data_IF_309830250581
#
_entry.id   IF_309830250581
#
_cell.length_a   1.000
_cell.length_b   1.000
_cell.length_c   1.000
_cell.angle_alpha   90.00
_cell.angle_beta   90.00
_cell.angle_gamma   90.00
#
_symmetry.space_group_name_H-M   'P 1'
#
loop_
_entity.id
_entity.type
_entity.pdbx_description
1 polymer ?
#
# COMPACT_ATOMS: atom_id res chain seq x y z
N UNK A 1 4.75 -3.54 -13.59
CA UNK A 1 3.72 -3.45 -13.78
C UNK A 1 3.40 -4.14 -12.22
N UNK A 2 2.82 -4.13 -11.20
CA UNK A 2 2.86 -4.20 -9.87
C UNK A 2 1.45 -5.26 -9.16
N UNK A 3 0.77 -6.00 -8.97
CA UNK A 3 0.46 -7.00 -8.65
C UNK A 3 0.26 -6.66 -7.29
N UNK A 4 -1.72 -6.37 -6.44
CA UNK A 4 -1.51 -5.66 -5.29
C UNK A 4 -2.83 -6.14 -5.11
N UNK A 5 -2.66 -7.21 -3.77
CA UNK A 5 -3.91 -7.55 -3.21
C UNK A 5 -4.68 -6.23 -2.38
N UNK A 6 -5.49 -6.07 -2.66
CA UNK A 6 -6.69 -4.88 -1.39
C UNK A 6 -6.01 -5.55 -0.38
N UNK A 7 -5.27 -4.41 0.68
CA UNK A 7 -5.71 -4.32 2.29
C UNK A 7 -5.57 -3.14 2.88
N UNK A 8 -5.94 -2.71 4.36
CA UNK A 8 -5.77 -1.65 4.74
C UNK A 8 -4.41 -1.73 5.30
N UNK A 9 -3.92 -2.83 5.52
CA UNK A 9 -2.80 -3.19 6.49
C UNK A 9 -1.35 -2.83 5.31
N UNK A 10 -1.86 -2.64 3.65
CA UNK A 10 -0.63 -2.96 2.52
C UNK A 10 0.33 -1.60 2.92
N UNK A 11 1.77 -1.82 2.25
CA UNK A 11 2.43 -0.80 2.53
C UNK A 11 2.03 0.27 1.38
N UNK A 12 2.12 0.11 0.18
CA UNK A 12 1.88 0.51 -0.65
C UNK A 12 0.34 1.83 -0.91
N UNK A 13 0.43 2.51 -1.54
CA UNK A 13 -1.05 3.40 -2.09
C UNK A 13 -1.08 3.06 -3.68
N UNK A 14 -1.63 2.85 -3.54
CA UNK A 14 -2.46 2.91 -5.51
C UNK A 14 -3.87 3.56 -5.70
N UNK A 15 -3.60 4.66 -6.56
CA UNK A 15 -3.97 5.70 -7.05
C UNK A 15 -4.78 4.96 -7.96
N UNK A 16 -6.48 4.98 -8.11
CA UNK A 16 -7.10 4.04 -9.25
C UNK A 16 -8.10 5.37 -9.62
N UNK A 17 -9.14 5.32 -10.93
CA UNK A 17 -10.16 6.00 -11.26
C UNK A 17 -11.16 5.17 -11.31
N UNK A 18 -12.74 5.08 -10.66
CA UNK A 18 -13.94 4.53 -10.62
C UNK A 18 -14.68 5.10 -12.00
N UNK A 19 -14.06 5.89 -12.93
CA UNK A 19 -14.35 5.92 -14.22
C UNK A 19 -14.05 5.35 -15.36
N UNK A 20 -12.92 5.04 -14.89
CA UNK A 20 -12.12 3.66 -16.12
C UNK A 20 -10.95 2.92 -15.18
N UNK A 21 -9.97 2.28 -15.78
CA UNK A 21 -9.24 1.28 -15.89
C UNK A 21 -7.47 2.33 -15.38
N UNK A 22 -7.36 3.48 -15.05
CA UNK A 22 -7.03 4.09 -14.73
C UNK A 22 -6.48 3.35 -13.13
N UNK A 23 -5.06 2.72 -12.97
CA UNK A 23 -4.63 2.29 -11.39
C UNK A 23 -2.93 2.85 -11.48
N UNK A 24 -2.69 3.56 -10.74
CA UNK A 24 -1.04 3.51 -10.66
C UNK A 24 -0.72 3.58 -9.19
N UNK A 25 0.57 2.72 -8.56
CA UNK A 25 1.49 3.33 -7.59
C UNK A 25 1.39 4.59 -7.06
N UNK A 26 1.14 5.51 -6.07
CA UNK A 26 1.27 6.79 -5.55
C UNK A 26 2.59 7.40 -6.26
N UNK A 27 3.64 6.35 -6.24
CA UNK A 27 5.31 6.90 -6.99
C UNK A 27 5.12 7.04 -8.02
N UNK A 28 4.19 6.26 -8.62
CA UNK A 28 4.15 6.64 -10.01
C UNK A 28 3.43 7.59 -10.76
N UNK A 29 2.36 7.82 -10.38
CA UNK A 29 1.03 8.09 -10.53
C UNK A 29 0.88 10.00 -10.83
N UNK A 30 0.88 10.52 -11.84
CA UNK A 30 1.14 11.52 -12.56
C UNK A 30 0.07 12.65 -11.67
N UNK A 31 0.71 13.61 -11.15
CA UNK A 31 0.06 15.07 -10.63
C UNK A 31 -0.32 15.82 -11.48
N UNK A 32 -1.86 15.80 -12.28
CA UNK A 32 -1.76 16.70 -13.16
C UNK A 32 -1.49 18.57 -13.44
N UNK A 33 -0.85 18.63 -13.88
CA UNK A 33 -0.70 20.39 -13.92
C UNK A 33 -2.17 21.15 -13.29
N UNK A 34 -1.97 22.19 -12.35
CA UNK A 34 -3.36 23.01 -12.83
C UNK A 34 -3.68 23.75 -13.64
N UNK A 35 -4.78 24.06 -14.82
CA UNK A 35 -5.51 24.31 -15.26
C UNK A 35 -5.57 25.78 -15.39
N UNK A 36 -5.42 26.56 -13.96
CA UNK A 36 -5.51 27.89 -13.79
C UNK A 36 -4.24 28.67 -13.88
N UNK A 37 -4.41 29.92 -14.25
CA UNK A 37 -2.98 30.48 -13.93
C UNK A 37 -2.77 30.98 -12.88
N UNK A 38 -1.14 31.72 -12.52
CA UNK A 38 -1.03 32.09 -11.46
C UNK A 38 -1.78 32.93 -10.77
N UNK A 39 -1.98 33.70 -10.27
CA UNK A 39 -3.48 34.75 -10.00
C UNK A 39 -2.45 36.08 -9.40
N UNK A 40 -2.79 37.35 -9.91
CA UNK A 40 -2.09 38.90 -9.45
C UNK A 40 -1.69 38.81 -8.03
N UNK A 41 -0.71 39.29 -7.92
CA UNK A 41 -0.93 39.37 -5.95
C UNK A 41 -1.75 40.32 -5.13
N UNK A 42 -2.45 39.81 -4.44
CA UNK A 42 -3.33 40.23 -3.43
C UNK A 42 -3.18 41.06 -2.07
N UNK A 43 -2.29 40.24 -1.24
CA UNK A 43 -1.82 40.49 0.02
C UNK A 43 -0.50 41.00 -0.12
N UNK A 44 -0.03 42.19 0.50
CA UNK A 44 0.86 42.83 1.15
C UNK A 44 2.07 41.53 1.76
N UNK A 45 3.27 41.46 0.97
CA UNK A 45 3.82 40.58 2.19
C UNK A 45 4.19 40.44 3.51
N UNK A 46 3.98 40.07 4.14
CA UNK A 46 4.24 40.49 5.77
C UNK A 46 4.63 38.92 6.86
N UNK A 47 5.68 39.74 7.79
CA UNK A 47 6.65 38.42 8.60
C UNK A 47 5.28 38.24 9.95
N UNK A 48 5.24 36.95 10.13
CA UNK A 48 4.48 36.48 11.53
C UNK A 48 5.14 35.79 12.44
N UNK A 49 4.52 36.56 13.90
CA UNK A 49 5.17 35.18 14.44
C UNK A 49 4.12 34.14 14.46
N UNK A 50 5.67 33.24 14.66
CA UNK A 50 5.22 31.60 15.00
C UNK A 50 6.48 30.84 15.71
N UNK A 51 6.00 31.00 17.36
CA UNK A 51 7.21 30.49 18.18
C UNK A 51 6.90 29.24 18.50
N UNK A 52 7.90 28.35 17.83
CA UNK A 52 7.76 26.85 18.33
C UNK A 52 6.66 26.07 17.78
N UNK A 53 6.19 26.82 16.10
CA UNK A 53 5.31 26.19 15.20
C UNK A 53 6.00 25.83 14.28
N UNK A 54 6.21 24.68 13.65
CA UNK A 54 7.72 24.53 12.34
C UNK A 54 6.55 23.28 11.11
N UNK A 55 5.04 23.20 11.79
CA UNK A 55 4.70 22.29 10.70
C UNK A 55 3.62 23.37 9.61
N UNK A 56 3.12 23.04 8.44
CA UNK A 56 2.19 23.91 8.02
C UNK A 56 1.09 23.77 8.22
N UNK A 57 0.31 22.46 8.74
CA UNK A 57 -0.86 22.47 9.90
C UNK A 57 -0.92 23.13 11.09
N UNK A 58 0.03 23.26 11.40
CA UNK A 58 0.15 24.80 12.44
C UNK A 58 -0.17 26.14 12.13
N UNK A 59 1.02 26.16 11.18
CA UNK A 59 0.99 27.79 10.40
C UNK A 59 -0.69 28.11 10.09
N UNK A 60 -1.71 26.60 9.37
CA UNK A 60 -2.72 27.40 8.80
C UNK A 60 -4.07 27.14 9.88
N UNK A 61 -3.41 26.28 11.07
CA UNK A 61 -4.23 26.55 12.09
C UNK A 61 -4.41 27.97 12.88
N UNK A 62 -3.21 28.53 13.14
CA UNK A 62 -2.78 29.59 13.52
C UNK A 62 -3.10 31.20 13.41
N UNK A 63 -3.15 30.56 11.44
CA UNK A 63 -3.35 31.95 10.48
C UNK A 63 -4.89 31.95 10.21
N UNK A 64 -6.08 30.68 10.83
CA UNK A 64 -7.18 30.60 10.07
C UNK A 64 -7.06 30.26 8.73
N UNK A 65 -6.60 29.40 7.88
CA UNK A 65 -6.13 30.01 6.87
C UNK A 65 -6.75 28.01 6.15
N UNK A 66 -6.85 27.56 4.98
CA UNK A 66 -6.83 26.53 4.42
C UNK A 66 -5.58 26.17 4.27
N UNK A 67 -4.96 24.65 4.53
CA UNK A 67 -3.32 24.15 4.55
C UNK A 67 -3.02 24.49 2.71
N UNK A 68 -3.97 24.33 1.86
CA UNK A 68 -3.39 24.67 1.27
C UNK A 68 -3.21 26.40 0.44
N UNK A 69 -2.91 27.04 1.17
CA UNK A 69 -2.32 28.54 1.22
C UNK A 69 -1.08 28.45 1.58
N UNK A 70 -0.72 27.78 2.64
CA UNK A 70 0.74 27.15 3.32
C UNK A 70 1.67 26.66 2.10
N UNK A 71 2.84 26.63 1.70
CA UNK A 71 4.05 26.12 1.02
C UNK A 71 5.22 25.67 2.00
N UNK A 72 5.39 23.80 1.77
CA UNK A 72 6.36 22.86 2.41
C UNK A 72 7.74 23.23 1.21
N UNK A 73 8.61 23.68 2.75
CA UNK A 73 10.32 23.75 2.10
C UNK A 73 10.51 22.19 2.64
N UNK A 74 11.30 21.86 1.42
CA UNK A 74 12.04 20.31 1.49
C UNK A 74 13.65 20.49 0.94
N UNK A 75 14.45 20.41 1.97
CA UNK A 75 15.97 20.62 1.29
C UNK A 75 16.72 19.01 0.88
N UNK A 76 17.14 18.93 0.15
CA UNK A 76 17.82 17.71 -0.53
C UNK A 76 19.03 17.84 -1.00
N UNK A 77 19.87 17.48 -1.12
CA UNK A 77 20.80 17.60 -1.46
C UNK A 77 21.45 16.08 -2.70
N UNK A 78 21.95 16.93 -3.59
CA UNK A 78 22.12 15.72 -4.16
C UNK A 78 23.88 16.63 -4.96
N UNK A 79 24.88 15.41 -5.12
CA UNK A 79 26.39 16.02 -5.35
C UNK A 79 26.90 16.72 -5.00
N UNK A 80 26.52 17.01 -3.45
CA UNK A 80 27.17 17.80 -2.26
C UNK A 80 26.46 19.24 -2.67
N UNK A 81 25.50 19.89 -3.44
CA UNK A 81 24.79 20.99 -3.63
C UNK A 81 23.62 20.90 -2.70
N UNK A 82 22.96 21.70 -2.27
CA UNK A 82 21.71 21.65 -1.51
C UNK A 82 20.80 21.89 -2.48
N UNK A 83 19.56 21.76 -2.65
CA UNK A 83 18.55 22.19 -3.34
C UNK A 83 17.32 22.35 -2.70
N UNK A 84 16.44 23.48 -2.75
CA UNK A 84 15.18 23.99 -2.00
C UNK A 84 14.32 23.41 -3.14
N UNK A 85 13.38 22.44 -2.56
CA UNK A 85 11.72 21.77 -3.17
C UNK A 85 10.41 22.49 -2.17
N UNK A 86 10.02 23.07 -3.22
CA UNK A 86 8.76 23.59 -2.70
C UNK A 86 7.38 22.72 -3.64
N UNK A 87 6.56 22.03 -1.94
CA UNK A 87 5.36 21.45 -2.48
C UNK A 87 4.02 22.63 -1.54
N UNK A 88 2.90 21.96 -1.76
CA UNK A 88 2.11 22.86 -1.15
C UNK A 88 1.62 22.01 -0.11
N UNK A 89 1.49 22.79 0.99
CA UNK A 89 0.84 22.37 2.45
C UNK A 89 0.15 21.65 2.74
N UNK A 90 -0.71 20.81 2.08
CA UNK A 90 -1.31 19.62 1.51
C UNK A 90 -1.09 18.70 0.99
N UNK A 91 -0.07 18.75 0.29
CA UNK A 91 0.47 18.06 -0.68
C UNK A 91 2.13 17.16 0.30
N UNK A 92 2.58 16.15 -0.24
CA UNK A 92 3.84 15.54 0.10
C UNK A 92 4.87 15.11 -0.97
N UNK A 93 5.84 15.49 -0.79
CA UNK A 93 7.12 14.83 -1.75
C UNK A 93 6.79 13.78 -2.65
N UNK A 94 7.19 13.32 -3.56
CA UNK A 94 7.31 12.15 -4.06
C UNK A 94 8.56 12.16 -4.85
N UNK A 95 9.66 10.89 -3.48
CA UNK A 95 11.39 10.83 -3.81
C UNK A 95 11.40 10.70 -5.30
N UNK A 96 10.52 9.63 -5.78
CA UNK A 96 11.09 8.83 -6.92
C UNK A 96 10.53 9.65 -7.90
N UNK A 97 9.33 10.94 -8.24
CA UNK A 97 9.60 11.68 -9.33
C UNK A 97 10.46 13.02 -9.21
N UNK A 98 11.09 13.29 -7.77
CA UNK A 98 12.00 14.25 -7.46
C UNK A 98 13.41 13.58 -8.11
N UNK A 99 13.87 12.27 -7.86
CA UNK A 99 15.17 11.79 -8.65
C UNK A 99 14.98 12.11 -10.24
N UNK A 100 14.39 11.96 -10.15
CA UNK A 100 13.59 12.16 -12.03
C UNK A 100 14.03 13.85 -12.66
N UNK A 101 14.02 14.77 -11.99
CA UNK A 101 14.29 16.10 -12.15
C UNK A 101 15.74 16.20 -12.10
N UNK A 102 16.20 16.88 -13.40
CA UNK A 102 17.80 16.73 -13.56
C UNK A 102 18.54 17.98 -12.55
N UNK A 103 19.23 17.16 -11.99
CA UNK A 103 20.30 17.66 -10.79
C UNK A 103 20.14 17.20 -9.73
N UNK A 104 18.59 15.89 -9.41
CA UNK A 104 18.63 15.30 -8.55
C UNK A 104 18.72 13.85 -8.20
N UNK A 105 19.28 13.43 -9.04
CA UNK A 105 19.40 11.80 -9.37
C UNK A 105 20.55 11.25 -8.20
N UNK A 106 20.23 10.27 -7.12
CA UNK A 106 21.05 10.48 -6.15
C UNK A 106 20.62 11.44 -5.37
N UNK A 107 19.85 11.86 -4.87
CA UNK A 107 19.55 12.98 -4.00
C UNK A 107 19.78 12.20 -2.81
N UNK A 108 19.78 12.54 -1.11
CA UNK A 108 19.58 12.68 0.23
C UNK A 108 18.69 13.66 0.80
N UNK A 109 18.26 13.14 1.81
CA UNK A 109 18.16 14.52 2.47
C UNK A 109 19.06 14.96 3.04
N UNK A 110 19.01 16.37 2.87
CA UNK A 110 19.87 17.32 3.80
C UNK A 110 19.84 17.55 4.66
N UNK A 111 21.03 17.38 5.74
CA UNK A 111 20.94 17.40 7.43
C UNK A 111 20.88 18.49 7.94
N UNK A 112 20.68 18.61 8.70
CA UNK A 112 20.23 20.03 9.63
C UNK A 112 21.64 20.80 9.54
N UNK A 113 22.76 20.15 9.60
CA UNK A 113 23.98 21.38 9.33
C UNK A 113 24.02 21.79 7.66
N UNK A 114 23.92 21.27 6.83
CA UNK A 114 23.89 21.46 5.48
C UNK A 114 22.68 22.49 5.63
N UNK A 115 21.29 22.74 6.08
CA UNK A 115 20.86 23.36 5.98
C UNK A 115 20.63 24.22 6.92
N UNK A 116 21.14 24.61 7.88
CA UNK A 116 21.68 25.99 8.64
C UNK A 116 23.16 26.45 7.53
N UNK A 117 23.81 26.09 7.45
CA UNK A 117 24.98 26.19 6.69
C UNK A 117 24.46 27.02 5.33
N UNK A 118 23.20 26.51 4.30
CA UNK A 118 23.00 27.12 3.23
C UNK A 118 22.09 28.13 3.42
N UNK A 119 20.77 28.39 4.72
CA UNK A 119 19.88 28.95 4.65
C UNK A 119 20.34 30.37 6.15
N UNK A 120 21.19 30.13 6.54
CA UNK A 120 20.93 30.09 7.63
C UNK A 120 20.08 30.10 8.96
N UNK A 121 19.34 29.46 8.64
CA UNK A 121 17.99 28.53 9.56
C UNK A 121 17.79 27.20 9.72
N UNK A 122 17.10 26.99 10.45
CA UNK A 122 16.95 25.63 11.19
C UNK A 122 15.50 24.94 10.40
N UNK A 123 14.84 23.96 9.73
CA UNK A 123 14.17 23.72 9.28
C UNK A 123 13.03 23.68 10.14
N UNK A 124 11.81 24.05 9.78
CA UNK A 124 10.36 24.28 9.99
C UNK A 124 10.22 26.12 9.83
N UNK A 125 11.14 27.13 9.43
CA UNK A 125 10.95 27.96 9.04
C UNK A 125 11.46 28.18 8.30
N UNK A 126 11.95 27.94 7.04
CA UNK A 126 12.60 27.96 5.84
C UNK A 126 11.36 28.30 4.74
N UNK A 127 11.99 29.00 3.42
CA UNK A 127 10.64 29.60 2.31
C UNK A 127 12.00 30.28 1.44
N UNK A 128 11.19 29.96 0.08
CA UNK A 128 11.70 30.96 -0.67
C UNK A 128 12.44 32.60 -1.16
N UNK A 129 11.71 33.22 -0.33
CA UNK A 129 12.38 34.56 -0.12
C UNK A 129 13.58 34.52 0.33
N UNK A 130 14.30 35.29 -0.39
CA UNK A 130 15.72 36.02 0.45
C UNK A 130 17.26 34.91 -0.23
N UNK A 131 16.52 33.59 -0.52
CA UNK A 131 17.40 32.29 -0.76
C UNK A 131 18.68 32.43 -1.86
N UNK A 132 20.07 31.86 -1.31
CA UNK A 132 21.13 32.03 -2.21
C UNK A 132 20.80 32.17 -3.97
N UNK A 133 20.89 33.16 -4.54
CA UNK A 133 20.82 32.82 -6.03
C UNK A 133 21.05 31.37 -6.01
N UNK A 134 22.09 31.04 -6.11
CA UNK A 134 23.16 29.65 -6.76
C UNK A 134 22.19 28.42 -6.16
N UNK A 135 21.67 28.63 -5.05
CA UNK A 135 20.91 27.66 -4.70
C UNK A 135 19.40 27.14 -5.27
N UNK A 136 19.76 25.69 -6.09
CA UNK A 136 18.42 25.34 -7.21
C UNK A 136 16.96 25.22 -6.47
N UNK A 137 16.25 25.83 -6.82
CA UNK A 137 14.75 26.02 -6.47
C UNK A 137 13.68 25.30 -7.20
N UNK A 138 13.14 24.35 -6.87
CA UNK A 138 12.69 23.14 -7.91
C UNK A 138 11.11 23.63 -7.27
N UNK A 139 10.04 23.57 -8.17
CA UNK A 139 8.35 24.02 -7.68
C UNK A 139 7.71 22.95 -8.16
N UNK A 140 7.04 22.25 -7.22
CA UNK A 140 5.86 21.77 -7.63
C UNK A 140 4.96 22.57 -8.87
N UNK A 141 4.08 22.09 -9.85
CA UNK A 141 3.29 22.21 -10.76
C UNK A 141 2.43 22.95 -9.66
N UNK A 142 1.98 22.63 -8.86
CA UNK A 142 0.59 23.29 -8.17
C UNK A 142 1.05 24.79 -7.41
N UNK A 143 2.70 24.60 -6.78
CA UNK A 143 2.84 25.70 -6.12
C UNK A 143 3.40 27.10 -7.58
N UNK A 144 3.77 26.89 -8.56
CA UNK A 144 3.87 27.64 -9.46
C UNK A 144 2.74 28.10 -9.81
N UNK A 145 1.77 27.47 -9.71
CA UNK A 145 0.39 28.78 -9.67
C UNK A 145 -0.31 29.45 -8.61
N UNK A 146 0.58 29.61 -7.28
CA UNK A 146 -0.11 29.88 -6.01
C UNK A 146 0.08 31.46 -6.16
N UNK A 147 -0.77 31.98 -5.46
CA UNK A 147 -0.11 33.37 -5.12
C UNK A 147 -0.57 33.70 -3.67
N UNK A 148 -0.08 35.21 -3.13
CA UNK A 148 -0.60 35.19 -1.63
C UNK A 148 -0.16 33.62 -0.91
N UNK A 149 0.60 33.02 -0.80
CA UNK A 149 0.88 31.95 -0.07
C UNK A 149 1.74 31.99 0.97
N UNK A 150 1.53 31.15 1.94
CA UNK A 150 2.44 31.22 3.55
C UNK A 150 3.56 30.52 3.36
N UNK A 151 4.97 30.71 3.25
CA UNK A 151 5.95 30.10 3.85
C UNK A 151 7.01 30.34 5.12
N UNK A 152 7.53 29.42 5.51
CA UNK A 152 8.94 29.80 6.32
C UNK A 152 9.88 31.50 5.77
N UNK A 153 10.28 32.16 6.72
CA UNK A 153 10.92 33.48 6.90
C UNK A 153 12.19 33.15 6.61
N UNK A 154 12.97 32.16 6.77
CA UNK A 154 14.19 32.04 7.40
C UNK A 154 15.29 32.43 8.20
N UNK A 155 13.92 32.49 9.12
CA UNK A 155 13.66 33.23 10.71
C UNK A 155 13.42 32.03 11.59
N UNK A 156 13.99 31.73 12.69
CA UNK A 156 13.77 31.03 13.45
C UNK A 156 12.15 31.66 14.37
N UNK A 157 11.36 30.86 14.61
CA UNK A 157 10.07 31.10 14.77
C UNK A 157 9.42 32.58 14.26
N UNK A 158 9.46 32.26 12.63
CA UNK A 158 8.96 33.65 11.54
C UNK A 158 8.28 32.55 10.66
N UNK A 159 7.11 32.74 10.02
CA UNK A 159 6.59 32.75 8.84
C UNK A 159 6.78 33.94 8.06
N UNK A 160 6.35 33.91 6.72
CA UNK A 160 5.96 35.35 5.57
C UNK A 160 4.36 34.97 5.36
N UNK A 161 3.42 35.34 5.20
CA UNK A 161 2.20 35.33 4.41
C UNK A 161 2.17 36.81 3.43
N UNK A 162 1.34 36.27 2.33
CA UNK A 162 1.21 36.88 1.51
C UNK A 162 2.22 37.26 0.24
N UNK A 163 2.99 35.86 0.18
CA UNK A 163 4.34 35.68 -0.39
C UNK A 163 4.08 35.39 -2.09
N UNK A 164 4.72 36.03 -2.85
CA UNK A 164 4.45 35.74 -4.29
C UNK A 164 5.72 35.72 -4.66
N UNK A 165 6.03 34.77 -6.13
CA UNK A 165 7.09 34.67 -6.79
C UNK A 165 7.15 36.21 -8.18
N UNK A 166 8.18 36.43 -8.34
CA UNK A 166 8.73 37.32 -9.15
C UNK A 166 8.74 38.62 -8.07
N UNK A 167 7.42 38.99 -7.10
CA UNK A 167 7.43 39.75 -5.89
C UNK A 167 8.61 40.01 -5.18
N UNK A 168 7.98 39.34 -4.44
CA UNK A 168 9.09 38.82 -3.37
C UNK A 168 10.34 37.38 -3.22
N UNK A 169 10.04 36.85 -3.48
CA UNK A 169 10.98 36.17 -4.21
C UNK A 169 11.21 35.51 -5.83
N UNK A 170 12.72 35.14 -6.53
CA UNK A 170 12.44 35.01 -8.18
C UNK A 170 11.75 33.72 -8.58
N UNK A 171 11.40 33.58 -9.50
CA UNK A 171 10.91 32.55 -10.51
C UNK A 171 11.80 31.10 -9.94
N UNK A 172 11.06 30.47 -10.23
CA UNK A 172 11.58 28.78 -9.89
C UNK A 172 12.60 28.44 -11.30
N UNK A 173 13.43 27.93 -10.76
CA UNK A 173 14.14 27.21 -11.89
C UNK A 173 13.93 25.65 -12.60
N UNK A 174 13.27 25.10 -12.19
CA UNK A 174 12.36 24.03 -12.23
C UNK A 174 11.22 23.98 -11.92
N UNK A 175 10.06 23.82 -12.58
CA UNK A 175 8.33 23.54 -12.50
C UNK A 175 8.66 21.96 -12.92
N UNK A 176 8.06 21.18 -11.81
CA UNK A 176 8.25 19.74 -12.37
C UNK A 176 6.90 18.80 -11.14
N UNK A 177 6.64 17.80 -12.19
CA UNK A 177 5.80 17.13 -10.86
C UNK A 177 6.50 16.26 -9.92
N UNK A 178 6.61 16.58 -8.62
CA UNK A 178 7.20 16.26 -8.04
C UNK A 178 6.64 15.77 -6.36
N UNK A 179 4.94 15.95 -6.63
CA UNK A 179 4.36 15.90 -5.54
C UNK A 179 3.13 13.92 -5.80
N UNK A 180 2.97 13.46 -3.99
CA UNK A 180 1.71 12.49 -4.35
C UNK A 180 0.90 12.92 -4.63
N UNK A 181 0.37 12.23 -5.92
CA UNK A 181 -0.79 12.83 -5.80
C UNK A 181 -2.00 11.99 -4.50
N UNK A 182 -3.14 12.98 -4.20
CA UNK A 182 -4.18 12.54 -3.48
C UNK A 182 -5.56 12.63 -3.85
N UNK A 183 -6.44 11.99 -3.05
CA UNK A 183 -8.03 11.78 -2.99
C UNK A 183 -8.44 13.05 -3.72
N UNK A 184 -8.87 12.78 -4.78
CA UNK A 184 -10.12 13.99 -5.33
C UNK A 184 -9.22 14.73 -6.69
N UNK A 185 -7.93 14.41 -6.81
CA UNK A 185 -7.16 15.05 -7.86
C UNK A 185 -7.00 14.25 -9.20
N UNK A 186 -7.25 15.26 -9.98
CA UNK A 186 -8.06 14.80 -11.47
C UNK A 186 -7.19 13.44 -12.08
N UNK A 187 -7.83 12.47 -12.70
CA UNK A 187 -7.03 11.37 -13.58
C UNK A 187 -5.88 11.56 -14.50
N UNK A 188 -5.05 11.25 -14.59
CA UNK A 188 -4.03 11.32 -15.77
C UNK A 188 -4.16 11.25 -17.47
N UNK A 189 -5.68 10.40 -17.18
CA UNK A 189 -6.06 9.61 -18.49
C UNK A 189 -7.90 10.57 -18.99
N UNK A 190 -7.85 11.62 -17.91
CA UNK A 190 -9.37 13.25 -18.26
C UNK A 190 -10.46 12.66 -17.72
N UNK A 191 -10.69 11.39 -17.36
CA UNK A 191 -12.13 10.32 -17.17
C UNK A 191 -12.74 10.49 -15.67
N UNK A 192 -12.30 11.15 -14.72
CA UNK A 192 -12.91 11.57 -13.64
C UNK A 192 -11.51 12.08 -12.27
N UNK A 193 -11.57 11.50 -11.34
CA UNK A 193 -10.71 11.90 -10.00
C UNK A 193 -10.32 10.25 -9.75
N UNK A 194 -8.72 10.63 -8.37
CA UNK A 194 -8.54 9.50 -8.30
C UNK A 194 -8.86 9.13 -6.94
N UNK A 195 -9.57 7.86 -6.83
CA UNK A 195 -9.29 7.63 -5.23
C UNK A 195 -7.69 6.98 -4.45
N UNK A 196 -7.97 6.33 -3.44
CA UNK A 196 -6.23 6.11 -2.79
C UNK A 196 -6.93 4.49 -2.19
N UNK A 197 -6.51 4.10 -2.49
CA UNK A 197 -6.73 2.68 -1.55
C UNK A 197 -5.02 1.55 -0.77
N UNK A 198 -5.06 1.04 0.24
CA UNK A 198 -3.89 0.39 0.26
C UNK A 198 -3.70 -0.74 -0.12
N UNK A 199 -2.59 -1.42 -0.46
CA UNK A 199 -2.62 -2.89 -1.16
C UNK A 199 -1.11 -3.03 -0.69
N UNK A 200 -0.89 -4.99 -1.19
CA UNK A 200 0.41 -5.41 -0.54
C UNK A 200 0.40 -5.87 -2.06
N UNK A 201 1.84 -5.41 -2.36
CA UNK A 201 2.35 -6.04 -3.48
C UNK A 201 3.07 -7.84 -3.51
N UNK A 202 1.96 -8.12 -4.13
CA UNK A 202 2.18 -9.83 -4.49
C UNK A 202 3.11 -10.21 -5.77
N UNK A 203 3.27 -9.35 -6.68
CA UNK A 203 3.99 -9.92 -7.60
C UNK A 203 4.65 -8.68 -8.47
N UNK A 204 5.62 -8.18 -9.13
CA UNK A 204 5.99 -7.22 -10.08
C UNK A 204 6.66 -7.91 -11.26
N UNK A 205 6.19 -6.97 -12.26
CA UNK A 205 7.31 -7.64 -13.84
C UNK A 205 7.69 -6.40 -14.41
N UNK A 206 8.87 -6.51 -14.90
CA UNK A 206 9.94 -5.74 -14.87
C UNK A 206 10.25 -6.04 -16.50
N UNK A 207 10.13 -5.05 -17.27
CA UNK A 207 10.88 -4.68 -18.57
C UNK A 207 12.42 -4.28 -18.41
N UNK A 208 13.37 -5.17 -18.36
CA UNK A 208 14.59 -4.88 -17.96
C UNK A 208 15.59 -4.21 -18.91
N UNK A 209 15.02 -4.27 -20.40
CA UNK A 209 15.45 -3.82 -21.58
C UNK A 209 17.02 -4.40 -21.56
N UNK A 210 17.97 -3.89 -21.76
CA UNK A 210 19.49 -4.03 -22.38
C UNK A 210 20.70 -4.36 -20.96
N UNK A 211 19.75 -3.39 -20.48
CA UNK A 211 20.73 -3.34 -18.78
C UNK A 211 21.50 -3.83 -18.74
N UNK A 212 21.53 -5.36 -17.80
CA UNK A 212 21.78 -6.16 -17.15
C UNK A 212 22.64 -6.74 -18.48
N UNK A 213 22.22 -7.66 -19.78
CA UNK A 213 22.55 -7.70 -20.82
C UNK A 213 23.97 -7.55 -21.58
N UNK A 214 23.61 -6.10 -21.32
CA UNK A 214 24.92 -5.12 -21.49
C UNK A 214 26.18 -4.92 -20.67
N UNK A 215 25.91 -4.88 -19.64
CA UNK A 215 26.99 -5.01 -18.55
C UNK A 215 27.55 -6.24 -18.46
N UNK A 216 27.01 -6.99 -19.37
CA UNK A 216 27.79 -9.07 -18.38
C UNK A 216 27.77 -9.29 -19.94
N UNK A 217 27.90 -8.84 -20.62
CA UNK A 217 28.29 -8.68 -22.25
C UNK A 217 27.50 -10.32 -23.23
N UNK A 218 26.24 -10.26 -22.46
CA UNK A 218 25.18 -11.84 -22.94
C UNK A 218 24.40 -10.88 -24.30
N UNK A 219 24.92 -11.54 -25.36
CA UNK A 219 24.71 -11.25 -26.51
C UNK A 219 24.08 -12.59 -27.62
N UNK A 220 23.53 -12.47 -28.48
CA UNK A 220 23.59 -13.42 -29.51
C UNK A 220 23.68 -13.13 -31.03
N UNK A 221 23.31 -13.94 -31.85
CA UNK A 221 23.75 -13.59 -33.24
C UNK A 221 21.68 -13.47 -33.73
N UNK A 222 21.55 -12.09 -34.45
CA UNK A 222 20.07 -12.10 -34.64
C UNK A 222 20.10 -13.23 -36.59
N UNK A 223 19.39 -13.07 -36.84
CA UNK A 223 18.88 -13.57 -38.23
C UNK A 223 19.87 -13.05 -39.35
N UNK A 224 20.29 -12.06 -39.51
CA UNK A 224 21.66 -11.04 -39.75
C UNK A 224 22.94 -11.73 -39.59
N UNK A 225 23.23 -12.34 -38.59
CA UNK A 225 24.72 -12.92 -38.32
C UNK A 225 25.22 -12.08 -37.73
N UNK A 226 24.16 -10.56 -37.48
CA UNK A 226 24.73 -9.73 -36.09
C UNK A 226 25.04 -9.84 -34.70
N UNK A 227 25.81 -9.68 -33.99
CA UNK A 227 25.81 -9.44 -32.76
C UNK A 227 24.76 -8.63 -32.01
N UNK A 228 23.83 -9.32 -30.82
CA UNK A 228 22.70 -7.88 -30.28
C UNK A 228 22.81 -8.54 -29.32
N UNK A 229 22.41 -7.53 -28.06
CA UNK A 229 22.27 -7.87 -26.95
C UNK A 229 20.96 -8.29 -26.81
N UNK A 230 20.79 -9.52 -25.56
CA UNK A 230 19.44 -9.66 -25.37
C UNK A 230 18.80 -8.48 -24.85
N UNK A 231 17.13 -8.93 -25.16
CA UNK A 231 16.62 -8.12 -23.94
C UNK A 231 15.96 -8.84 -23.42
N UNK A 232 16.03 -8.39 -21.91
CA UNK A 232 15.35 -8.95 -20.67
C UNK A 232 14.34 -8.57 -20.39
N UNK A 233 13.70 -9.57 -19.52
CA UNK A 233 12.16 -9.22 -18.56
C UNK A 233 12.20 -9.94 -17.54
N UNK A 234 11.88 -9.53 -16.47
CA UNK A 234 11.87 -10.61 -15.30
C UNK A 234 10.63 -10.31 -14.54
N UNK A 235 10.14 -11.33 -13.68
CA UNK A 235 8.61 -11.51 -13.22
C UNK A 235 8.72 -11.98 -11.71
N UNK A 236 8.52 -11.48 -10.43
CA UNK A 236 8.60 -11.75 -9.55
C UNK A 236 7.06 -12.16 -8.73
N UNK A 237 7.14 -13.12 -7.78
CA UNK A 237 5.75 -13.47 -7.08
C UNK A 237 6.33 -13.53 -5.78
N UNK A 238 5.63 -12.53 -4.84
CA UNK A 238 5.94 -13.56 -3.75
C UNK A 238 5.30 -14.64 -3.24
N UNK A 239 5.80 -15.29 -3.20
CA UNK A 239 4.89 -16.92 -2.87
C UNK A 239 4.77 -16.50 -0.71
N UNK A 240 6.07 -16.34 -0.22
CA UNK A 240 5.74 -16.19 1.58
C UNK A 240 4.30 -15.27 1.91
N UNK A 241 4.27 -14.29 0.91
CA UNK A 241 3.69 -12.66 1.09
C UNK A 241 1.89 -12.91 0.42
N UNK A 242 2.23 -13.85 -0.60
CA UNK A 242 0.32 -14.07 -0.72
C UNK A 242 -0.02 -15.25 0.31
N UNK A 243 0.30 -15.51 1.21
CA UNK A 243 -0.56 -16.29 2.33
C UNK A 243 -0.84 -15.33 3.10
N UNK A 244 -0.14 -14.78 3.25
CA UNK A 244 -0.24 -13.51 4.38
C UNK A 244 -1.40 -12.86 4.14
N UNK A 245 -0.95 -12.34 2.62
CA UNK A 245 -1.91 -11.59 2.13
C UNK A 245 -3.61 -11.86 1.43
N UNK A 246 -3.58 -13.00 1.88
CA UNK A 246 -4.40 -14.02 1.79
C UNK A 246 -5.59 -13.98 2.90
N UNK A 247 -4.78 -13.92 3.78
CA UNK A 247 -5.03 -14.10 5.57
C UNK A 247 -5.65 -12.88 5.73
N UNK A 248 -4.94 -11.56 5.62
CA UNK A 248 -5.09 -9.68 5.79
C UNK A 248 -6.41 -9.61 4.95
N UNK A 249 -6.72 -10.32 3.89
CA UNK A 249 -7.94 -10.15 2.77
C UNK A 249 -9.27 -11.06 3.28
N UNK A 250 -9.08 -11.98 4.43
CA UNK A 250 -10.23 -13.28 4.87
C UNK A 250 -9.58 -13.64 6.14
N UNK A 251 -10.20 -13.03 7.14
CA UNK A 251 -9.95 -13.24 8.23
C UNK A 251 -11.15 -12.85 8.99
N UNK A 252 -11.81 -13.36 10.34
CA UNK A 252 -12.64 -12.85 11.38
C UNK A 252 -12.23 -12.84 12.68
N UNK A 253 -13.32 -12.39 13.67
CA UNK A 253 -12.34 -12.67 15.10
C UNK A 253 -12.29 -14.25 15.50
N UNK A 254 -12.97 -15.47 14.66
CA UNK A 254 -12.37 -16.33 15.17
C UNK A 254 -11.19 -17.05 14.68
N UNK A 255 -11.04 -16.29 13.91
CA UNK A 255 -9.19 -16.59 12.99
C UNK A 255 -9.27 -16.81 11.63
N UNK A 256 -8.65 -17.43 10.53
CA UNK A 256 -8.09 -17.31 9.66
C UNK A 256 -9.73 -18.11 8.59
N UNK A 257 -9.92 -17.28 7.32
CA UNK A 257 -10.88 -18.20 6.44
C UNK A 257 -10.30 -18.25 5.06
N UNK A 258 -9.38 -19.54 4.89
CA UNK A 258 -9.09 -19.94 3.63
C UNK A 258 -9.23 -19.39 2.41
N UNK A 259 -8.99 -18.60 0.91
CA UNK A 259 -9.45 -19.57 0.33
C UNK A 259 -9.46 -20.89 -0.17
N UNK A 260 -10.32 -21.64 -1.19
CA UNK A 260 -10.01 -22.77 -1.11
C UNK A 260 -8.63 -23.63 -1.54
N UNK A 261 -8.01 -22.63 -2.50
CA UNK A 261 -6.82 -23.36 -2.81
C UNK A 261 -5.93 -23.18 -1.84
N UNK A 262 -6.03 -22.56 -1.27
CA UNK A 262 -4.71 -22.30 0.10
C UNK A 262 -5.03 -22.93 1.45
N UNK A 263 -6.31 -23.72 1.91
CA UNK A 263 -6.57 -24.01 3.09
C UNK A 263 -5.72 -25.57 3.09
N UNK A 264 -5.10 -25.64 4.86
CA UNK A 264 -4.37 -26.83 4.76
C UNK A 264 -4.71 -27.73 4.36
N UNK A 265 -5.81 -27.83 4.96
CA UNK A 265 -6.85 -29.06 4.77
C UNK A 265 -8.52 -28.83 4.30
N UNK A 266 -9.02 -29.63 3.57
CA UNK A 266 -10.38 -29.25 2.64
C UNK A 266 -11.58 -29.49 4.00
N UNK A 267 -11.08 -30.30 4.73
CA UNK A 267 -12.32 -30.94 6.22
C UNK A 267 -11.68 -31.17 7.65
N UNK A 268 -12.08 -31.05 8.50
CA UNK A 268 -11.45 -31.35 9.77
C UNK A 268 -12.61 -32.39 10.44
N UNK A 269 -12.33 -33.36 10.75
CA UNK A 269 -12.77 -33.91 11.70
C UNK A 269 -12.84 -33.88 13.45
N UNK A 270 -14.32 -33.87 14.24
CA UNK A 270 -13.85 -33.02 15.57
C UNK A 270 -14.68 -34.02 16.32
N UNK A 271 -13.76 -35.28 16.35
CA UNK A 271 -14.74 -36.23 17.48
C UNK A 271 -14.81 -35.66 18.85
N UNK A 272 -15.94 -36.12 19.62
CA UNK A 272 -16.16 -35.72 20.63
C UNK A 272 -16.27 -37.20 22.15
N UNK A 273 -15.47 -36.44 22.68
CA UNK A 273 -14.44 -38.18 23.63
C UNK A 273 -14.02 -38.60 22.58
N UNK A 274 -13.07 -38.72 22.21
CA UNK A 274 -12.21 -39.36 21.23
C UNK A 274 -11.50 -40.85 22.25
N UNK A 275 -10.92 -40.52 23.18
CA UNK A 275 -10.18 -41.53 23.67
C UNK A 275 -11.11 -42.27 24.48
N UNK A 276 -12.56 -41.51 25.06
CA UNK A 276 -13.61 -42.29 25.99
C UNK A 276 -14.53 -42.92 25.23
N UNK A 277 -14.63 -43.01 23.75
CA UNK A 277 -16.03 -43.30 23.34
C UNK A 277 -15.73 -44.58 22.16
N UNK A 278 -15.43 -45.20 22.24
CA UNK A 278 -14.89 -46.71 21.17
C UNK A 278 -15.98 -46.81 19.69
N UNK A 279 -17.59 -45.73 19.79
CA UNK A 279 -18.31 -45.70 18.69
C UNK A 279 -18.23 -44.61 18.33
N UNK A 280 -17.54 -43.11 18.82
CA UNK A 280 -17.29 -42.32 18.66
C UNK A 280 -15.81 -42.32 17.77
N UNK A 281 -15.22 -42.99 18.25
CA UNK A 281 -13.55 -43.12 17.52
C UNK A 281 -13.69 -44.16 16.22
N UNK A 282 -14.38 -44.99 16.51
CA UNK A 282 -14.52 -46.16 15.15
C UNK A 282 -14.88 -45.37 13.77
N UNK A 283 -16.26 -44.35 13.98
CA UNK A 283 -16.86 -43.97 13.02
C UNK A 283 -16.19 -42.60 12.68
N UNK A 284 -15.43 -41.88 13.45
CA UNK A 284 -14.68 -40.93 13.23
C UNK A 284 -13.60 -40.96 11.92
N UNK A 285 -12.76 -42.46 12.18
CA UNK A 285 -11.40 -43.22 11.74
C UNK A 285 -12.17 -43.59 10.26
N UNK A 286 -13.19 -44.09 10.00
CA UNK A 286 -14.29 -44.29 9.42
C UNK A 286 -14.12 -43.72 8.10
N UNK A 287 -15.01 -41.99 8.83
CA UNK A 287 -15.51 -40.97 8.09
C UNK A 287 -14.45 -40.55 7.12
N UNK A 288 -13.13 -40.23 8.06
CA UNK A 288 -11.93 -39.67 7.70
C UNK A 288 -11.22 -40.92 6.43
N UNK A 289 -10.90 -41.97 6.49
CA UNK A 289 -10.78 -43.09 5.57
C UNK A 289 -11.63 -42.83 4.24
N UNK A 290 -13.18 -42.50 4.53
CA UNK A 290 -13.88 -42.69 3.38
C UNK A 290 -13.77 -41.10 2.31
N UNK A 291 -13.44 -40.25 3.46
CA UNK A 291 -13.29 -38.39 3.05
C UNK A 291 -11.83 -38.58 2.03
N UNK A 292 -10.87 -39.01 2.83
CA UNK A 292 -9.20 -39.26 1.91
C UNK A 292 -9.81 -40.46 0.74
N UNK A 293 -10.25 -41.08 0.66
CA UNK A 293 -10.71 -42.08 -0.18
C UNK A 293 -11.52 -41.26 -1.49
N UNK A 294 -11.88 -40.51 -1.11
CA UNK A 294 -13.19 -39.61 -1.85
C UNK A 294 -12.16 -38.43 -2.38
N UNK A 295 -10.96 -38.62 -2.35
CA UNK A 295 -9.65 -37.43 -2.84
C UNK A 295 -9.87 -35.80 -1.66
N UNK A 296 -10.29 -35.94 -0.97
CA UNK A 296 -10.38 -34.89 0.33
C UNK A 296 -8.82 -34.97 0.76
N UNK A 297 -8.62 -33.57 1.79
CA UNK A 297 -7.20 -33.38 2.12
C UNK A 297 -8.16 -33.06 4.12
N UNK A 298 -8.36 -34.06 4.61
CA UNK A 298 -8.57 -34.72 6.14
C UNK A 298 -7.75 -34.46 7.22
N UNK A 299 -8.19 -33.50 8.26
CA UNK A 299 -7.58 -33.27 9.26
C UNK A 299 -8.36 -34.33 10.57
N UNK A 300 -8.18 -35.08 11.02
CA UNK A 300 -8.55 -35.30 12.38
C UNK A 300 -8.01 -34.62 13.42
N UNK A 301 -8.77 -34.20 14.03
CA UNK A 301 -8.09 -34.38 15.89
C UNK A 301 -8.72 -34.86 16.93
N UNK A 302 -7.10 -35.96 16.73
CA UNK A 302 -7.56 -37.26 17.31
C UNK A 302 -6.96 -36.88 19.28
N UNK A 303 -6.87 -35.67 19.74
CA UNK A 303 -6.28 -34.99 20.78
C UNK A 303 -6.76 -35.00 21.55
N UNK A 304 -8.04 -35.68 22.15
CA UNK A 304 -8.68 -36.06 23.35
C UNK A 304 -9.46 -35.12 23.68
N UNK A 305 -8.77 -33.39 23.46
CA UNK A 305 -9.07 -32.20 23.60
C UNK A 305 -10.44 -32.15 24.57
N UNK A 306 -10.99 -30.85 25.07
CA UNK A 306 -12.59 -30.15 25.49
C UNK A 306 -12.97 -29.70 24.38
N UNK A 307 -14.37 -30.17 23.71
CA UNK A 307 -14.57 -29.22 22.78
C UNK A 307 -14.79 -28.06 22.17
N UNK A 308 -14.49 -27.50 23.29
CA UNK A 308 -14.47 -25.70 23.18
C UNK A 308 -13.43 -25.38 22.51
N UNK A 309 -11.74 -25.90 23.15
CA UNK A 309 -10.50 -25.94 23.21
C UNK A 309 -10.45 -26.42 21.01
N UNK A 310 -10.92 -27.15 21.03
CA UNK A 310 -11.30 -28.52 19.94
C UNK A 310 -11.70 -27.20 18.56
N UNK A 311 -12.86 -27.06 18.95
CA UNK A 311 -13.70 -26.34 17.91
C UNK A 311 -12.91 -24.68 18.02
N UNK A 312 -12.14 -23.94 19.06
CA UNK A 312 -11.52 -23.02 18.75
C UNK A 312 -9.93 -23.06 18.16
N UNK A 313 -9.66 -24.03 18.01
CA UNK A 313 -8.45 -24.50 17.54
C UNK A 313 -8.72 -24.68 15.69
N UNK A 314 -9.14 -25.39 15.58
CA UNK A 314 -10.04 -25.82 14.12
C UNK A 314 -10.44 -24.36 13.40
N UNK A 315 -11.38 -23.49 14.22
CA UNK A 315 -11.56 -22.48 13.36
C UNK A 315 -10.42 -21.25 13.24
N UNK A 316 -9.39 -21.06 13.89
CA UNK A 316 -8.32 -20.03 14.37
C UNK A 316 -7.94 -20.43 13.01
N UNK A 317 -6.82 -21.84 12.91
CA UNK A 317 -6.54 -22.49 11.98
C UNK A 317 -6.89 -22.48 10.11
N UNK A 318 -8.64 -22.26 10.07
CA UNK A 318 -8.96 -21.74 8.78
C UNK A 318 -9.56 -22.93 8.01
N UNK A 319 -9.81 -23.92 8.64
CA UNK A 319 -10.32 -25.20 7.57
C UNK A 319 -11.39 -24.95 7.49
N UNK A 320 -12.08 -25.11 5.94
CA UNK A 320 -13.18 -24.82 5.42
C UNK A 320 -14.77 -25.10 5.99
N UNK A 321 -14.26 -26.55 6.48
CA UNK A 321 -15.34 -27.71 7.11
C UNK A 321 -15.11 -28.56 7.57
N UNK A 322 -15.90 -28.31 9.01
CA UNK A 322 -15.65 -29.18 10.09
C UNK A 322 -16.57 -29.89 10.28
N UNK A 323 -16.88 -30.88 11.01
CA UNK A 323 -17.79 -32.12 11.12
C UNK A 323 -17.07 -32.68 12.19
N UNK A 324 -18.24 -32.52 13.18
CA UNK A 324 -18.42 -32.71 14.87
C UNK A 324 -19.48 -34.52 14.34
N UNK A 325 -18.62 -35.22 15.27
CA UNK A 325 -18.98 -36.71 15.96
C UNK A 325 -19.26 -36.78 17.10
N UNK A 326 -19.92 -37.27 17.62
CA UNK A 326 -20.41 -36.94 18.77
C UNK A 326 -21.68 -38.10 18.96
N UNK A 327 -21.64 -38.89 20.00
CA UNK A 327 -22.31 -40.26 20.78
C UNK A 327 -24.21 -40.19 20.19
N UNK A 328 -24.05 -39.11 20.34
CA UNK A 328 -26.17 -38.74 20.25
C UNK A 328 -26.16 -38.16 19.01
N UNK A 329 -25.69 -38.12 18.07
CA UNK A 329 -25.87 -37.78 16.50
C UNK A 329 -25.23 -39.60 16.27
N UNK A 330 -24.31 -39.91 16.17
CA UNK A 330 -24.22 -41.37 15.74
C UNK A 330 -25.24 -42.52 16.48
N UNK A 331 -26.15 -42.32 17.36
CA UNK A 331 -27.54 -43.17 17.81
C UNK A 331 -28.63 -42.73 16.47
N UNK A 332 -28.58 -41.56 16.11
CA UNK A 332 -29.53 -40.97 15.28
C UNK A 332 -29.26 -40.95 13.71
N UNK A 333 -27.56 -41.78 13.15
CA UNK A 333 -27.44 -42.13 12.08
C UNK A 333 -26.83 -40.37 11.45
N UNK A 334 -26.14 -39.65 12.21
CA UNK A 334 -25.73 -38.28 12.33
C UNK A 334 -24.63 -37.60 12.50
N UNK A 335 -24.53 -36.72 11.98
CA UNK A 335 -22.75 -36.11 12.30
C UNK A 335 -23.23 -33.67 11.90
N UNK A 336 -22.67 -33.58 12.69
CA UNK A 336 -22.69 -32.06 12.78
C UNK A 336 -21.72 -31.24 11.81
N UNK A 337 -22.44 -30.79 10.95
CA UNK A 337 -21.75 -30.42 9.69
C UNK A 337 -21.70 -28.75 9.90
N UNK A 338 -20.22 -27.86 9.73
CA UNK A 338 -20.51 -26.56 9.70
C UNK A 338 -19.13 -26.12 8.60
N UNK A 339 -19.83 -25.35 7.90
CA UNK A 339 -19.12 -24.61 7.07
C UNK A 339 -17.83 -23.21 7.96
N UNK A 340 -16.16 -22.70 7.85
CA UNK A 340 -15.79 -21.91 8.50
C UNK A 340 -16.86 -20.53 8.83
N UNK A 341 -17.24 -20.29 7.65
CA UNK A 341 -18.54 -19.03 7.18
C UNK A 341 -19.81 -19.53 8.13
N UNK A 342 -20.37 -20.10 8.54
CA UNK A 342 -21.37 -20.71 8.92
C UNK A 342 -21.47 -20.09 10.69
N UNK A 343 -22.19 -19.45 11.27
CA UNK A 343 -22.74 -19.27 12.32
C UNK A 343 -23.16 -20.64 13.30
N UNK A 344 -23.73 -21.50 12.40
CA UNK A 344 -24.53 -22.60 13.61
C UNK A 344 -24.29 -23.86 12.48
N UNK A 345 -23.61 -25.30 13.27
CA UNK A 345 -23.75 -26.58 12.89
C UNK A 345 -25.13 -26.87 12.07
N UNK A 346 -25.45 -28.04 11.33
CA UNK A 346 -26.39 -28.63 10.69
C UNK A 346 -25.96 -30.13 10.85
N UNK A 347 -27.25 -30.66 11.69
CA UNK A 347 -27.00 -32.02 11.09
C UNK A 347 -27.70 -32.79 10.23
N UNK A 348 -26.43 -33.33 9.89
CA UNK A 348 -26.53 -34.34 8.60
C UNK A 348 -26.20 -35.98 8.72
N UNK A 349 -26.99 -36.82 8.00
CA UNK A 349 -26.96 -38.05 7.83
C UNK A 349 -25.45 -38.31 7.59
N UNK A 350 -24.61 -39.47 8.07
CA UNK A 350 -23.49 -39.15 8.35
C UNK A 350 -22.94 -39.43 6.40
N UNK A 351 -23.51 -40.75 6.04
CA UNK A 351 -23.51 -41.11 4.86
C UNK A 351 -23.72 -40.18 3.33
N UNK A 352 -23.83 -39.02 3.64
CA UNK A 352 -24.34 -37.93 2.64
C UNK A 352 -23.42 -37.04 2.99
N UNK A 353 -22.27 -37.68 3.97
CA UNK A 353 -21.02 -35.92 4.08
C UNK A 353 -20.19 -35.48 2.90
N UNK A 354 -19.92 -37.08 2.42
CA UNK A 354 -18.50 -37.07 1.39
C UNK A 354 -19.63 -36.36 -0.10
N UNK A 355 -20.80 -36.53 -0.28
CA UNK A 355 -21.77 -35.83 -1.15
C UNK A 355 -21.45 -34.47 -1.07
N UNK A 356 -21.90 -33.85 0.65
CA UNK A 356 -22.22 -32.30 0.92
C UNK A 356 -20.99 -31.84 0.45
N UNK A 357 -19.80 -32.34 1.44
CA UNK A 357 -18.05 -31.80 0.75
C UNK A 357 -18.40 -30.99 -0.39
N UNK A 358 -18.00 -32.33 -1.67
CA UNK A 358 -18.05 -32.14 -2.68
C UNK A 358 -18.71 -30.85 -3.15
N UNK A 359 -20.29 -31.20 -3.15
CA UNK A 359 -21.00 -29.97 -3.51
C UNK A 359 -20.52 -28.87 -2.81
N UNK A 360 -20.04 -28.70 -1.71
CA UNK A 360 -19.13 -26.96 -1.63
C UNK A 360 -18.11 -26.94 -1.89
N UNK A 361 -17.52 -27.86 -2.72
CA UNK A 361 -16.05 -27.18 -3.25
C UNK A 361 -16.10 -26.84 -5.03
N UNK A 362 -17.60 -27.07 -5.51
CA UNK A 362 -17.71 -26.99 -6.99
C UNK A 362 -18.36 -25.42 -6.90
N UNK A 363 -18.88 -25.08 -5.48
CA UNK A 363 -19.44 -23.65 -5.68
C UNK A 363 -18.09 -22.64 -5.32
#
# INVERSE_FOLDING_TARGET
HEFQVLAESGEDAIAWCAASDYAANVELAEALAPHAHRAAPAELMQKIDTPGLATCEEIAHLLHLPLGRTVKCIMLNASGKVHMLLVRGDHSLNEIKAAKVPGLAGFRWATDDEIVAATGCSPGYLGPVGIDPAMPLIVDRTVAVMSDFVCGANEADYHLRGVNFGRDCREPDIVADIRNVVAGDPSPDGKGTLDIVRGIEVGHVFALGTEYSQAMGATFLDAGGQSRTMEMGCYGIGITRIAAAAIEQNFDERGIIWPAPLAPFTVAIAPIAFDRNEAVRTASIALHDELCAAGFEVLLDDRGERPGVMFADLELIGIPHRITVGERGLKEGKVEYQSRRDTAATAVPISEIVALVRAKLQN
#
